data_IF_296002191892
#
_entry.id   IF_296002191892
#
_cell.length_a   1.000
_cell.length_b   1.000
_cell.length_c   1.000
_cell.angle_alpha   90.00
_cell.angle_beta   90.00
_cell.angle_gamma   90.00
#
_symmetry.space_group_name_H-M   'P 1'
#
loop_
_entity.id
_entity.type
_entity.pdbx_description
1 polymer ?
#
# COMPACT_ATOMS: atom_id res chain seq x y z
N UNK A 1 -25.68 -1.94 -65.37
CA UNK A 1 -24.12 -1.82 -64.97
C UNK A 1 -23.89 -2.38 -63.29
N UNK A 2 -23.59 -3.74 -62.99
CA UNK A 2 -23.69 -4.95 -62.25
C UNK A 2 -23.03 -4.12 -60.98
N UNK A 3 -23.40 -4.29 -59.68
CA UNK A 3 -23.21 -3.50 -58.43
C UNK A 3 -22.35 -4.80 -57.43
N UNK A 4 -22.07 -3.99 -56.24
CA UNK A 4 -21.48 -4.52 -55.14
C UNK A 4 -22.02 -5.69 -54.35
N UNK A 5 -21.46 -6.48 -54.01
CA UNK A 5 -21.25 -6.88 -52.15
C UNK A 5 -20.28 -7.68 -51.91
N UNK A 6 -19.95 -7.30 -50.65
CA UNK A 6 -19.55 -7.93 -49.68
C UNK A 6 -18.43 -9.61 -49.52
N UNK A 7 -17.08 -9.42 -48.83
CA UNK A 7 -16.29 -10.58 -48.64
C UNK A 7 -16.25 -10.86 -46.99
N UNK A 8 -15.88 -11.98 -46.74
CA UNK A 8 -15.68 -12.95 -45.78
C UNK A 8 -15.63 -13.00 -44.00
N UNK A 9 -16.45 -14.38 -43.84
CA UNK A 9 -16.66 -15.04 -43.17
C UNK A 9 -16.27 -16.64 -43.58
N UNK A 10 -14.98 -16.78 -42.07
CA UNK A 10 -14.53 -18.78 -42.01
C UNK A 10 -15.43 -19.73 -41.14
N UNK A 11 -15.08 -20.86 -41.15
CA UNK A 11 -15.68 -21.54 -40.60
C UNK A 11 -15.13 -22.31 -39.51
N UNK A 12 -15.90 -23.63 -38.97
CA UNK A 12 -15.71 -23.96 -37.87
C UNK A 12 -15.11 -25.28 -37.27
N UNK A 13 -14.24 -25.71 -36.21
CA UNK A 13 -14.03 -27.43 -35.86
C UNK A 13 -14.27 -28.14 -34.61
N UNK A 14 -14.74 -29.61 -35.00
CA UNK A 14 -15.36 -30.41 -34.06
C UNK A 14 -14.14 -31.27 -32.68
N UNK A 15 -14.92 -31.23 -31.88
CA UNK A 15 -14.87 -31.72 -30.45
C UNK A 15 -14.57 -33.28 -29.99
N UNK A 16 -14.92 -33.86 -31.36
CA UNK A 16 -14.51 -35.65 -30.92
C UNK A 16 -13.34 -36.19 -30.28
N UNK A 17 -12.37 -35.33 -30.63
CA UNK A 17 -11.07 -36.48 -30.68
C UNK A 17 -10.30 -36.46 -29.26
N UNK A 18 -10.58 -36.09 -28.48
CA UNK A 18 -10.46 -35.84 -27.01
C UNK A 18 -10.80 -36.53 -26.38
N UNK A 19 -11.86 -37.16 -26.34
CA UNK A 19 -12.35 -38.32 -25.38
C UNK A 19 -11.56 -39.83 -25.25
N UNK A 20 -11.06 -39.88 -26.89
CA UNK A 20 -10.12 -41.38 -26.59
C UNK A 20 -8.99 -41.44 -26.29
N UNK A 21 -7.79 -40.07 -25.67
CA UNK A 21 -6.57 -40.33 -25.36
C UNK A 21 -6.90 -40.60 -23.20
N UNK A 22 -7.90 -40.21 -22.99
CA UNK A 22 -7.96 -40.52 -21.46
C UNK A 22 -8.37 -42.03 -21.07
N UNK A 23 -8.61 -42.92 -21.95
CA UNK A 23 -9.17 -44.44 -21.69
C UNK A 23 -7.79 -44.91 -21.53
N UNK A 24 -6.59 -44.59 -22.30
CA UNK A 24 -5.16 -45.03 -22.18
C UNK A 24 -3.78 -44.94 -21.42
N UNK A 25 -4.24 -43.82 -20.05
CA UNK A 25 -3.59 -43.93 -18.98
C UNK A 25 -3.49 -44.47 -17.62
N UNK A 26 -4.51 -45.09 -17.80
CA UNK A 26 -4.96 -45.89 -16.68
C UNK A 26 -4.18 -47.24 -16.33
N UNK A 27 -3.39 -47.90 -17.02
CA UNK A 27 -2.52 -49.66 -17.01
C UNK A 27 -1.20 -49.42 -16.64
N UNK A 28 -0.39 -48.68 -16.24
CA UNK A 28 0.84 -48.60 -16.33
C UNK A 28 1.07 -48.45 -14.94
N UNK A 29 0.86 -48.46 -13.88
CA UNK A 29 1.24 -48.70 -12.73
C UNK A 29 0.82 -49.60 -11.55
N UNK A 30 0.89 -50.85 -11.37
CA UNK A 30 0.61 -52.06 -10.85
C UNK A 30 2.25 -53.03 -10.90
N UNK A 31 2.89 -52.83 -9.59
CA UNK A 31 4.48 -52.81 -10.04
C UNK A 31 5.75 -52.18 -9.28
N UNK A 32 5.79 -51.68 -8.44
CA UNK A 32 7.11 -51.37 -8.14
C UNK A 32 7.21 -51.69 -6.39
N UNK A 33 8.15 -51.84 -5.99
CA UNK A 33 8.10 -52.30 -4.77
C UNK A 33 8.83 -51.34 -3.50
N UNK A 34 7.48 -51.11 -2.42
CA UNK A 34 8.44 -49.78 -1.68
C UNK A 34 9.34 -50.07 -0.72
N UNK A 35 10.33 -49.12 -1.24
CA UNK A 35 11.15 -48.54 -0.63
C UNK A 35 10.99 -47.84 0.50
N UNK A 36 11.06 -48.57 1.64
CA UNK A 36 10.95 -48.23 3.11
C UNK A 36 12.35 -47.15 3.09
N UNK A 37 11.84 -45.13 2.84
CA UNK A 37 12.71 -44.39 3.63
C UNK A 37 12.41 -43.66 4.04
N UNK A 38 13.61 -44.27 5.97
CA UNK A 38 13.48 -43.54 7.06
C UNK A 38 13.23 -42.18 6.91
N UNK A 39 12.36 -41.52 7.34
CA UNK A 39 12.21 -40.35 6.76
C UNK A 39 12.77 -39.72 8.24
N UNK A 40 13.84 -38.87 7.92
CA UNK A 40 14.57 -37.92 9.00
C UNK A 40 13.29 -36.68 9.45
N UNK A 41 13.32 -37.40 10.45
CA UNK A 41 12.38 -36.19 11.24
C UNK A 41 13.09 -34.51 11.61
N UNK A 42 13.30 -34.19 10.30
CA UNK A 42 13.72 -32.51 9.91
C UNK A 42 12.56 -32.22 10.92
N UNK A 43 12.68 -31.46 11.92
CA UNK A 43 11.71 -30.14 12.66
C UNK A 43 11.50 -29.31 11.75
N UNK A 44 10.96 -29.30 11.02
CA UNK A 44 10.03 -28.37 10.46
C UNK A 44 9.60 -27.69 11.51
N UNK A 45 9.97 -26.29 11.34
CA UNK A 45 9.76 -25.29 12.22
C UNK A 45 8.31 -24.38 11.75
N UNK A 46 6.64 -25.28 12.32
CA UNK A 46 6.12 -24.41 11.19
C UNK A 46 5.83 -22.96 11.09
N UNK A 47 6.24 -22.44 9.63
CA UNK A 47 6.33 -20.65 9.15
C UNK A 47 4.92 -20.50 9.08
N UNK A 48 4.44 -19.88 10.78
CA UNK A 48 3.33 -18.83 10.63
C UNK A 48 3.00 -17.54 9.94
N UNK A 49 3.21 -17.81 8.89
CA UNK A 49 2.75 -16.38 8.07
C UNK A 49 1.52 -15.60 8.00
N UNK A 50 1.31 -14.73 9.12
CA UNK A 50 0.37 -14.09 9.00
C UNK A 50 0.09 -12.76 7.61
N UNK A 51 -1.13 -12.85 7.50
CA UNK A 51 -1.01 -11.93 5.98
C UNK A 51 -2.29 -10.94 6.68
N UNK A 52 -2.16 -9.32 6.10
CA UNK A 52 -3.41 -8.51 6.16
C UNK A 52 -3.35 -7.87 7.74
N UNK A 53 -4.31 -7.63 7.91
CA UNK A 53 -4.41 -6.42 9.20
C UNK A 53 -3.84 -6.60 10.41
N UNK A 54 -3.72 -8.15 10.98
CA UNK A 54 -3.06 -8.87 12.31
C UNK A 54 -1.63 -8.63 11.88
N UNK A 55 -1.20 -8.61 10.67
CA UNK A 55 0.68 -9.02 10.13
C UNK A 55 0.90 -6.93 10.07
N UNK A 56 0.23 -6.28 9.92
CA UNK A 56 0.39 -4.79 9.88
C UNK A 56 0.92 -4.51 11.47
N UNK A 57 -0.34 -4.78 12.44
CA UNK A 57 -0.29 -4.19 13.37
C UNK A 57 1.02 -4.77 14.59
N UNK A 58 1.02 -6.18 13.83
CA UNK A 58 2.37 -6.88 14.12
C UNK A 58 3.90 -6.27 13.94
N UNK A 59 3.78 -5.58 12.92
CA UNK A 59 4.66 -5.23 11.87
C UNK A 59 4.71 -3.57 12.73
N UNK A 60 3.82 -2.91 13.12
CA UNK A 60 3.67 -1.75 13.36
C UNK A 60 4.67 -1.92 15.35
N UNK A 61 3.93 -2.72 15.63
CA UNK A 61 4.42 -2.87 16.96
C UNK A 61 5.98 -3.22 17.34
N UNK A 62 6.44 -4.18 16.40
CA UNK A 62 7.52 -4.51 16.13
C UNK A 62 8.67 -3.42 15.76
N UNK A 63 8.27 -2.25 14.73
CA UNK A 63 8.83 -1.37 14.95
C UNK A 63 8.81 -0.02 15.96
N UNK A 64 8.11 -0.40 16.56
CA UNK A 64 8.47 0.71 17.76
C UNK A 64 8.69 -0.14 18.94
N UNK A 65 9.10 -1.54 19.01
CA UNK A 65 10.08 -2.17 19.76
C UNK A 65 11.17 -1.94 19.39
N UNK A 66 12.01 -1.79 18.44
CA UNK A 66 12.97 -2.33 18.13
C UNK A 66 13.47 -0.26 17.78
N UNK A 67 12.71 0.59 17.65
CA UNK A 67 13.10 1.80 17.53
C UNK A 67 13.70 2.18 18.74
N UNK A 68 14.48 3.11 18.59
CA UNK A 68 15.32 4.34 20.16
C UNK A 68 14.73 5.15 20.42
N UNK A 69 13.44 5.49 19.62
CA UNK A 69 12.65 6.57 19.84
C UNK A 69 11.48 6.25 19.65
N UNK A 70 10.38 6.99 20.63
CA UNK A 70 9.05 6.82 20.30
C UNK A 70 8.59 7.02 18.80
N UNK A 71 8.47 5.83 17.76
CA UNK A 71 7.79 5.67 16.59
C UNK A 71 6.81 5.14 16.86
N UNK A 72 5.88 5.75 15.88
CA UNK A 72 4.42 5.11 15.52
C UNK A 72 4.42 4.87 13.94
N UNK A 73 4.13 3.37 13.19
CA UNK A 73 4.16 3.30 12.02
C UNK A 73 2.54 2.61 11.36
N UNK A 74 2.40 3.34 10.75
CA UNK A 74 1.17 3.37 9.99
C UNK A 74 1.44 2.02 8.52
N UNK A 75 0.58 0.68 8.70
CA UNK A 75 1.17 0.00 7.03
C UNK A 75 0.37 0.55 5.92
N UNK A 76 0.86 0.17 4.69
CA UNK A 76 -0.39 0.26 3.52
C UNK A 76 -1.39 -0.59 3.67
N UNK A 77 -1.44 -1.30 4.51
CA UNK A 77 -2.64 -2.12 5.05
C UNK A 77 -4.09 -1.18 5.64
N UNK A 78 -3.35 -0.91 6.49
CA UNK A 78 -4.10 0.33 7.56
C UNK A 78 -4.26 2.09 6.83
N UNK A 79 -4.03 1.81 6.08
CA UNK A 79 -4.00 3.25 5.18
C UNK A 79 -5.01 2.98 3.69
N UNK A 80 -5.23 1.91 3.97
CA UNK A 80 -6.26 1.39 2.65
C UNK A 80 -7.51 0.55 2.98
N UNK A 81 -7.28 0.65 4.53
CA UNK A 81 -8.69 0.71 4.96
C UNK A 81 -9.75 0.92 4.53
N UNK A 82 -9.48 2.80 4.77
CA UNK A 82 -11.06 3.60 4.73
C UNK A 82 -10.50 4.75 3.40
N UNK A 83 -11.75 4.91 2.60
CA UNK A 83 -10.85 5.37 1.85
C UNK A 83 -10.85 6.87 1.58
N UNK A 84 -9.63 7.45 2.18
CA UNK A 84 -9.22 8.34 2.24
C UNK A 84 -8.64 9.31 1.48
N UNK A 85 -8.52 10.55 1.47
CA UNK A 85 -8.55 11.02 0.28
C UNK A 85 -6.74 11.79 0.01
N UNK A 86 -6.18 11.58 1.11
CA UNK A 86 -4.61 11.88 1.59
C UNK A 86 -4.07 11.11 2.52
N UNK A 87 -2.85 10.56 2.44
CA UNK A 87 -2.07 10.07 3.84
C UNK A 87 -2.40 10.77 4.91
N UNK A 88 -2.64 11.93 5.08
CA UNK A 88 -2.83 13.03 6.04
C UNK A 88 -4.31 12.47 6.98
N UNK A 89 -5.07 12.43 6.50
CA UNK A 89 -6.38 11.49 7.00
C UNK A 89 -5.94 10.56 7.63
N UNK A 90 -5.46 9.80 6.92
CA UNK A 90 -4.87 8.30 7.57
C UNK A 90 -3.91 8.75 8.70
N UNK A 91 -3.13 9.38 8.62
CA UNK A 91 -2.28 10.06 10.07
C UNK A 91 -2.89 10.29 11.28
N UNK A 92 -4.39 10.72 11.10
CA UNK A 92 -5.16 11.62 12.58
C UNK A 92 -5.56 10.03 13.31
N UNK A 93 -5.51 8.91 12.70
CA UNK A 93 -5.40 7.58 13.98
C UNK A 93 -4.50 7.57 14.55
N UNK A 94 -3.50 8.06 14.61
CA UNK A 94 -2.09 8.01 15.49
C UNK A 94 -2.41 9.00 16.44
N UNK A 95 -2.48 8.65 17.75
CA UNK A 95 -2.90 9.00 18.80
C UNK A 95 -1.57 10.50 18.77
N UNK A 96 -1.95 11.45 19.12
CA UNK A 96 -1.32 12.67 19.01
C UNK A 96 -0.40 13.40 18.07
N UNK A 97 -1.17 13.05 17.03
CA UNK A 97 -1.16 13.53 15.09
C UNK A 97 -2.31 14.13 15.20
N UNK A 98 -2.38 15.00 15.13
CA UNK A 98 -3.21 16.36 14.16
C UNK A 98 -3.11 17.12 13.01
N UNK A 99 -4.19 17.71 12.28
CA UNK A 99 -3.95 18.32 10.85
C UNK A 99 -4.27 19.40 11.16
N UNK A 100 -3.63 20.41 10.22
CA UNK A 100 -4.17 21.87 9.91
C UNK A 100 -4.41 21.62 8.92
N UNK A 101 -5.74 21.94 8.64
CA UNK A 101 -6.61 22.33 7.74
C UNK A 101 -6.68 24.02 7.25
N UNK A 102 -6.79 24.38 5.75
CA UNK A 102 -6.69 25.71 5.20
C UNK A 102 -8.22 25.75 5.44
N UNK A 103 -8.13 27.25 6.12
CA UNK A 103 -9.76 27.74 5.90
C UNK A 103 -9.83 28.06 4.57
N UNK A 104 -11.35 28.48 5.07
CA UNK A 104 -12.13 29.01 3.08
C UNK A 104 -10.94 30.17 3.07
N UNK A 105 -11.18 29.99 1.38
CA UNK A 105 -10.75 31.59 0.85
C UNK A 105 -9.21 31.17 0.61
N UNK A 106 -9.23 29.76 -0.03
CA UNK A 106 -7.74 29.27 -0.82
C UNK A 106 -8.45 29.15 -2.39
N UNK A 107 -8.13 29.10 -3.34
CA UNK A 107 -8.95 28.53 -4.56
C UNK A 107 -8.15 27.02 -4.87
N UNK A 108 -6.83 27.08 -4.05
CA UNK A 108 -6.16 26.02 -4.82
C UNK A 108 -6.87 24.29 -3.65
N UNK A 109 -7.22 25.01 -2.68
CA UNK A 109 -7.77 24.00 -1.44
C UNK A 109 -9.12 23.89 -1.03
N UNK A 110 -9.77 22.81 -1.30
CA UNK A 110 -10.89 22.30 -0.40
C UNK A 110 -10.67 22.44 1.25
N UNK A 111 -11.51 23.38 1.75
CA UNK A 111 -11.65 23.24 3.11
C UNK A 111 -11.22 22.50 4.30
N UNK A 112 -11.55 21.23 3.73
CA UNK A 112 -11.79 19.48 4.51
C UNK A 112 -10.60 18.77 4.07
N UNK A 113 -9.78 19.10 2.97
CA UNK A 113 -8.23 18.84 3.10
C UNK A 113 -7.30 19.43 3.95
N UNK A 114 -5.83 18.96 4.39
CA UNK A 114 -5.44 18.97 5.17
C UNK A 114 -4.07 19.22 4.61
N UNK A 115 -3.29 20.53 5.09
CA UNK A 115 -2.21 20.57 4.44
C UNK A 115 -1.02 20.46 5.77
N UNK A 116 -1.02 20.80 6.88
CA UNK A 116 -0.06 20.79 7.80
C UNK A 116 -0.09 19.23 8.87
N UNK A 117 0.56 19.23 9.31
CA UNK A 117 0.53 17.61 10.43
C UNK A 117 1.37 18.65 11.66
N UNK A 118 0.42 18.52 12.87
CA UNK A 118 1.31 19.13 14.15
C UNK A 118 1.39 17.44 14.87
N UNK A 119 2.38 17.38 15.20
CA UNK A 119 2.86 16.39 16.49
C UNK A 119 2.62 16.71 17.99
N UNK A 120 2.09 16.58 18.59
CA UNK A 120 1.80 16.66 20.32
C UNK A 120 1.71 18.35 20.30
N UNK A 121 0.41 18.70 19.43
CA UNK A 121 0.23 19.98 19.06
C UNK A 121 1.39 21.15 19.04
N UNK A 122 2.66 20.57 18.17
CA UNK A 122 3.48 21.35 17.92
C UNK A 122 3.45 21.27 16.17
N UNK A 123 3.39 22.38 15.35
CA UNK A 123 3.50 22.88 14.20
C UNK A 123 5.00 22.31 13.56
N UNK A 124 5.92 22.92 14.10
CA UNK A 124 7.25 22.58 13.72
C UNK A 124 7.39 20.99 13.73
N UNK A 125 7.15 20.60 12.68
CA UNK A 125 7.22 19.01 11.91
C UNK A 125 7.67 19.08 10.82
N UNK A 126 9.18 18.05 10.96
CA UNK A 126 9.86 17.23 9.53
C UNK A 126 8.85 16.73 8.71
N UNK A 127 9.13 16.86 7.63
CA UNK A 127 8.46 15.95 6.76
C UNK A 127 9.72 15.42 5.31
N UNK A 128 9.68 13.86 5.29
CA UNK A 128 10.52 13.13 4.62
C UNK A 128 9.73 12.30 3.60
N UNK A 129 10.30 11.85 2.70
CA UNK A 129 10.22 10.93 1.48
C UNK A 129 11.40 9.85 1.23
N UNK A 130 10.57 9.01 2.16
CA UNK A 130 11.76 7.77 1.94
C UNK A 130 13.16 8.13 2.51
N UNK A 131 13.50 8.70 3.85
CA UNK A 131 14.29 9.30 4.38
C UNK A 131 15.06 10.62 3.78
N UNK A 132 14.40 10.96 2.60
CA UNK A 132 14.75 12.40 2.39
C UNK A 132 14.14 13.64 2.56
N UNK A 133 14.76 14.67 2.36
CA UNK A 133 13.87 15.84 2.99
C UNK A 133 13.16 16.21 1.57
N UNK A 134 11.94 16.37 1.79
CA UNK A 134 10.69 16.98 0.74
C UNK A 134 10.65 18.66 0.93
N UNK A 135 10.53 19.10 -0.01
CA UNK A 135 10.04 20.73 -0.24
C UNK A 135 8.87 20.61 -1.16
N UNK A 136 7.64 21.59 -0.95
CA UNK A 136 7.33 22.31 -1.91
C UNK A 136 7.68 23.75 -1.96
N UNK A 137 7.04 24.61 -2.80
CA UNK A 137 7.03 25.91 -3.53
C UNK A 137 6.77 26.81 -2.58
N UNK A 138 6.26 26.76 -1.93
CA UNK A 138 5.70 27.57 -0.63
C UNK A 138 6.37 27.39 0.65
N UNK A 139 7.46 26.14 0.76
CA UNK A 139 8.06 26.15 2.46
C UNK A 139 8.92 24.70 2.23
N UNK A 140 9.56 24.73 3.54
CA UNK A 140 9.99 23.57 4.06
C UNK A 140 9.05 22.65 4.43
N UNK A 141 8.84 21.48 4.07
CA UNK A 141 7.59 20.45 3.71
C UNK A 141 7.19 19.81 2.63
N UNK A 142 6.69 18.87 2.87
CA UNK A 142 5.49 17.89 2.05
C UNK A 142 4.20 18.48 2.10
N UNK A 143 3.70 18.65 0.96
CA UNK A 143 2.26 19.05 0.85
C UNK A 143 1.58 17.26 0.53
N UNK A 144 1.67 17.29 2.17
CA UNK A 144 0.86 15.57 2.43
C UNK A 144 -0.49 15.34 1.40
N UNK A 145 -1.51 16.24 1.63
CA UNK A 145 -2.84 17.15 0.74
C UNK A 145 -2.59 16.31 -0.60
N UNK A 146 -1.41 16.37 -0.97
CA UNK A 146 -0.98 16.18 -2.35
C UNK A 146 -1.02 14.44 -2.84
N UNK A 147 -0.35 14.10 -1.76
CA UNK A 147 0.36 12.49 -1.65
C UNK A 147 -1.05 11.38 -1.79
N UNK A 148 -1.24 10.99 -2.72
CA UNK A 148 -2.16 10.03 -2.81
C UNK A 148 -1.99 8.47 -1.75
N UNK A 149 -2.53 7.98 -0.62
CA UNK A 149 -2.50 7.35 0.12
C UNK A 149 -1.74 5.74 -0.49
N UNK A 150 -2.50 5.16 -1.58
CA UNK A 150 -2.31 4.25 -2.26
C UNK A 150 -0.98 4.32 -2.92
N UNK A 151 -0.42 4.78 -2.87
CA UNK A 151 1.13 5.20 -3.72
C UNK A 151 2.04 5.00 -2.64
N UNK A 152 1.66 4.67 -1.00
CA UNK A 152 2.67 4.38 0.06
C UNK A 152 2.72 3.39 0.50
N UNK A 153 3.70 2.39 0.79
CA UNK A 153 3.73 1.22 1.53
C UNK A 153 3.70 1.60 3.37
N UNK A 154 3.80 2.87 3.72
CA UNK A 154 3.46 3.14 5.21
C UNK A 154 3.62 4.73 5.00
N UNK A 155 3.39 4.91 6.89
CA UNK A 155 3.81 6.28 7.19
C UNK A 155 4.84 5.43 8.53
N UNK A 156 5.96 6.09 9.04
CA UNK A 156 6.44 6.82 10.10
C UNK A 156 6.43 7.65 10.79
N UNK A 157 5.76 8.09 11.98
CA UNK A 157 5.99 9.13 12.76
C UNK A 157 6.68 9.23 13.65
N UNK A 158 7.93 9.57 13.82
CA UNK A 158 9.03 10.34 14.39
C UNK A 158 8.90 11.17 15.51
N UNK A 159 8.12 10.93 16.83
CA UNK A 159 7.55 11.48 18.15
C UNK A 159 8.83 12.56 18.68
N UNK A 160 10.29 11.90 18.72
CA UNK A 160 11.13 12.35 19.25
C UNK A 160 12.84 12.46 18.60
N UNK A 161 13.60 13.39 18.37
CA UNK A 161 14.73 13.15 17.37
C UNK A 161 15.87 12.45 17.73
N UNK A 162 16.57 11.37 17.40
CA UNK A 162 17.63 10.97 17.16
C UNK A 162 19.18 11.77 16.52
N UNK A 163 20.15 11.36 17.27
CA UNK A 163 21.51 12.23 16.58
C UNK A 163 21.21 11.78 14.75
N UNK A 164 21.47 10.68 14.25
CA UNK A 164 21.18 9.89 13.47
C UNK A 164 20.20 10.74 12.29
N UNK A 165 19.19 11.07 12.80
CA UNK A 165 17.98 11.70 12.08
C UNK A 165 18.27 13.23 11.82
N UNK A 166 18.12 13.49 10.82
CA UNK A 166 18.30 14.72 9.91
C UNK A 166 17.86 16.23 10.86
N UNK A 167 18.52 17.22 11.16
CA UNK A 167 17.59 18.25 12.44
C UNK A 167 16.45 18.79 11.04
N UNK A 168 15.37 19.27 11.69
CA UNK A 168 14.65 20.45 11.52
C UNK A 168 12.94 20.12 12.03
N UNK A 169 13.06 19.02 12.91
CA UNK A 169 11.49 18.78 13.43
C UNK A 169 11.35 19.12 14.70
N UNK A 170 11.07 19.88 15.76
CA UNK A 170 10.87 20.06 16.97
C UNK A 170 10.05 19.41 17.80
N UNK A 171 8.86 19.34 17.04
CA UNK A 171 7.47 18.69 17.31
C UNK A 171 7.68 17.02 16.95
N UNK A 172 8.58 16.48 15.92
CA UNK A 172 9.15 15.35 14.92
C UNK A 172 9.22 15.32 13.63
N UNK A 173 8.94 14.14 13.62
CA UNK A 173 9.46 14.17 11.79
C UNK A 173 8.38 13.00 11.40
N UNK A 174 8.22 13.16 10.39
CA UNK A 174 7.05 12.25 9.42
C UNK A 174 7.92 11.85 8.22
N UNK A 175 7.85 10.93 7.68
CA UNK A 175 8.39 9.99 6.65
C UNK A 175 7.59 9.12 5.94
N UNK A 176 7.52 9.12 4.82
CA UNK A 176 6.75 8.50 4.27
C UNK A 176 7.62 7.87 3.05
N UNK A 177 6.85 6.48 3.48
CA UNK A 177 7.39 5.38 2.61
C UNK A 177 6.82 4.74 1.65
N UNK A 178 7.29 4.98 0.55
CA UNK A 178 6.75 5.07 -1.05
C UNK A 178 6.23 3.55 -1.42
N UNK A 179 5.77 2.37 -1.72
CA UNK A 179 5.79 0.68 -2.26
C UNK A 179 6.74 0.71 -3.45
N UNK A 180 7.75 0.02 -3.10
CA UNK A 180 8.58 -0.09 -3.89
C UNK A 180 8.02 -1.41 -5.30
N UNK A 181 8.40 -1.68 -6.03
CA UNK A 181 8.42 -2.86 -6.91
C UNK A 181 8.46 -4.04 -6.72
N UNK A 182 9.21 -4.73 -5.50
CA UNK A 182 9.62 -5.60 -4.78
C UNK A 182 8.86 -6.15 -3.80
N UNK A 183 7.91 -4.93 -3.25
CA UNK A 183 7.68 -5.15 -1.47
C UNK A 183 6.62 -6.12 -1.38
N UNK A 184 5.88 -6.36 -2.53
CA UNK A 184 4.80 -7.51 -2.47
C UNK A 184 5.40 -8.64 -3.92
N UNK A 185 5.00 -9.63 -3.56
CA UNK A 185 5.24 -10.60 -4.86
C UNK A 185 3.75 -10.91 -5.76
N UNK A 186 3.96 -10.71 -6.69
CA UNK A 186 3.24 -10.75 -8.21
C UNK A 186 2.82 -9.11 -8.52
N UNK A 187 1.74 -9.41 -9.32
CA UNK A 187 1.26 -7.99 -9.73
C UNK A 187 0.52 -7.35 -9.18
N UNK A 188 0.19 -6.47 -8.52
CA UNK A 188 -0.81 -5.38 -8.13
C UNK A 188 -1.05 -4.04 -9.15
N UNK A 189 -2.43 -4.86 -9.10
CA UNK A 189 -3.49 -3.34 -10.26
C UNK A 189 -4.38 -2.60 -9.15
N UNK A 190 -4.36 -1.58 -8.45
CA UNK A 190 -5.54 -1.10 -8.16
C UNK A 190 -6.09 0.06 -9.16
N UNK A 191 -7.77 0.36 -8.73
CA UNK A 191 -8.00 0.75 -9.41
C UNK A 191 -9.34 2.03 -8.35
N UNK A 192 -9.02 3.18 -8.36
CA UNK A 192 -10.09 3.54 -7.48
C UNK A 192 -10.66 4.82 -8.81
N UNK A 193 -12.43 4.61 -8.31
CA UNK A 193 -13.29 5.53 -8.80
C UNK A 193 -14.05 6.66 -7.78
N UNK A 194 -13.67 7.40 -8.41
CA UNK A 194 -14.50 8.71 -7.21
C UNK A 194 -15.51 9.03 -8.27
N UNK A 195 -16.03 9.90 -7.34
CA UNK A 195 -17.21 11.19 -7.64
C UNK A 195 -17.41 12.23 -6.85
N UNK A 196 -17.12 14.04 -7.24
CA UNK A 196 -17.35 14.16 -6.30
C UNK A 196 -18.26 15.84 -6.93
N UNK A 197 -19.02 15.93 -6.54
CA UNK A 197 -20.22 17.03 -6.78
C UNK A 197 -20.04 18.32 -5.44
N UNK A 198 -19.32 19.41 -5.56
CA UNK A 198 -19.52 20.43 -4.76
C UNK A 198 -19.83 21.48 -5.86
N UNK A 199 -21.14 22.21 -4.96
CA UNK A 199 -22.00 23.32 -5.44
C UNK A 199 -20.80 24.53 -4.95
N UNK A 200 -20.74 25.93 -5.37
CA UNK A 200 -19.57 26.77 -4.87
C UNK A 200 -20.93 27.65 -4.48
N UNK A 201 -22.33 27.53 -4.53
CA UNK A 201 -23.08 28.65 -3.69
C UNK A 201 -23.52 28.27 -2.53
N UNK A 202 -22.44 28.28 -1.51
CA UNK A 202 -22.36 29.06 0.15
C UNK A 202 -21.18 28.74 1.05
#
# INVERSE_FOLDING_TARGET
MSGFNQKHLTPPFPLTKIYRSLLAASIVAFGAPAVVQAQEAVNQIEEVVVRGNRASLRSAAEIKRQADTFVDAISAVDIGVLPDRSVLEAMQRIPGVSIERVGQGWPDYFSVEGRGVAIRGMSATRSEFNGRDAFHASGRGLSFGDIAPELLGGVNIYKNQTADMIEGGIGGTVSLLTRKPFDQEGQMVAINAEGRWGDINN
#
